data_IF_421240317553
#
_entry.id   IF_421240317553
#
_cell.length_a   1.000
_cell.length_b   1.000
_cell.length_c   1.000
_cell.angle_alpha   90.00
_cell.angle_beta   90.00
_cell.angle_gamma   90.00
#
_symmetry.space_group_name_H-M   'P 1'
#
loop_
_entity.id
_entity.type
_entity.pdbx_description
1 polymer ?
#
# COMPACT_ATOMS: atom_id res chain seq x y z
N UNK A 1 25.68 -8.45 22.26
CA UNK A 1 26.06 -7.48 21.49
C UNK A 1 25.46 -8.11 20.19
N UNK A 2 25.24 -7.57 18.97
CA UNK A 2 24.57 -8.22 17.70
C UNK A 2 26.15 -7.78 16.58
N UNK A 3 26.71 -9.11 15.99
CA UNK A 3 27.84 -9.08 15.03
C UNK A 3 27.39 -7.64 14.59
N UNK A 4 28.69 -6.53 14.11
CA UNK A 4 28.36 -5.29 13.48
C UNK A 4 27.85 -5.54 12.00
N UNK A 5 26.85 -5.25 11.31
CA UNK A 5 26.23 -4.84 10.14
C UNK A 5 27.35 -4.51 9.05
N UNK A 6 27.35 -5.47 8.04
CA UNK A 6 28.32 -5.27 7.01
C UNK A 6 27.71 -4.02 6.59
N UNK A 7 28.72 -3.21 5.57
CA UNK A 7 28.42 -2.09 4.68
C UNK A 7 27.42 -2.41 3.84
N UNK A 8 26.66 -1.68 3.35
CA UNK A 8 25.59 -1.98 1.80
C UNK A 8 25.76 -1.09 0.75
N UNK A 9 25.97 -1.27 -0.14
CA UNK A 9 25.52 -0.51 -1.84
C UNK A 9 24.60 -0.73 -2.41
N UNK A 10 23.99 0.36 -3.11
CA UNK A 10 22.88 -0.64 -4.09
C UNK A 10 22.85 0.70 -5.09
N UNK A 11 22.17 0.75 -6.23
CA UNK A 11 22.00 1.69 -6.89
C UNK A 11 20.28 2.24 -6.28
N UNK A 12 20.16 3.57 -6.13
CA UNK A 12 18.96 4.08 -5.81
C UNK A 12 18.33 4.88 -6.39
N UNK A 13 18.81 4.55 -7.45
CA UNK A 13 17.33 5.36 -8.88
C UNK A 13 16.47 4.75 -9.60
N UNK A 14 16.02 4.45 -10.07
CA UNK A 14 15.09 3.53 -11.05
C UNK A 14 16.18 3.25 -12.09
N UNK A 15 15.53 1.93 -12.60
CA UNK A 15 16.51 0.92 -13.63
C UNK A 15 16.29 2.31 -14.85
N UNK A 16 17.44 2.47 -15.75
CA UNK A 16 17.49 2.97 -17.15
C UNK A 16 18.18 3.93 -17.47
N UNK A 17 18.17 4.71 -18.41
CA UNK A 17 18.91 5.83 -18.57
C UNK A 17 18.49 7.42 -18.01
N UNK A 18 18.76 7.82 -17.42
CA UNK A 18 18.54 8.94 -16.44
C UNK A 18 19.75 10.23 -16.36
N UNK A 19 19.62 11.79 -16.62
CA UNK A 19 20.79 12.44 -16.29
C UNK A 19 20.92 12.19 -15.13
N UNK A 20 21.16 11.95 -14.30
CA UNK A 20 21.52 11.42 -12.57
C UNK A 20 21.37 10.58 -12.52
N UNK A 21 22.09 9.29 -11.85
CA UNK A 21 22.08 8.09 -11.32
C UNK A 21 22.63 8.58 -9.83
N UNK A 22 22.22 7.48 -9.11
CA UNK A 22 22.74 7.53 -7.32
C UNK A 22 23.00 6.34 -6.86
N UNK A 23 24.35 5.93 -6.55
CA UNK A 23 24.75 4.54 -5.67
C UNK A 23 24.49 5.58 -4.16
N UNK A 24 24.07 4.59 -3.47
CA UNK A 24 23.64 4.60 -1.90
C UNK A 24 24.42 3.83 -0.95
N UNK A 25 25.11 4.02 0.16
CA UNK A 25 26.14 3.15 0.78
C UNK A 25 25.64 3.56 2.11
N UNK A 26 25.49 1.91 3.01
CA UNK A 26 24.90 2.47 4.30
C UNK A 26 26.07 1.80 5.15
N UNK A 27 26.36 1.74 6.39
CA UNK A 27 26.85 1.16 7.19
C UNK A 27 27.59 1.99 8.57
N UNK A 28 29.02 1.38 8.96
CA UNK A 28 29.73 2.13 10.51
C UNK A 28 30.82 2.42 9.70
N UNK A 29 31.23 3.85 10.18
CA UNK A 29 32.65 4.50 9.89
C UNK A 29 33.02 4.80 8.21
N UNK A 30 31.89 5.24 7.48
CA UNK A 30 32.31 5.13 5.70
C UNK A 30 33.32 6.16 5.53
N UNK A 31 34.05 7.06 6.20
CA UNK A 31 34.43 8.70 5.78
C UNK A 31 35.76 7.94 5.18
N UNK A 32 36.42 6.96 5.29
CA UNK A 32 37.60 6.30 4.91
C UNK A 32 37.73 5.84 3.24
N UNK A 33 36.03 5.42 3.13
CA UNK A 33 35.45 4.74 1.86
C UNK A 33 35.25 6.04 0.98
N UNK A 34 34.21 7.17 1.52
CA UNK A 34 34.26 8.10 0.73
C UNK A 34 35.73 8.63 0.68
N UNK A 35 36.51 8.58 0.99
CA UNK A 35 37.74 9.47 0.76
C UNK A 35 38.48 8.94 -0.14
N UNK A 36 38.91 7.90 -0.48
CA UNK A 36 39.52 6.55 -1.21
C UNK A 36 38.44 6.69 -2.55
N UNK A 37 37.35 7.13 -2.41
CA UNK A 37 36.38 7.03 -3.54
C UNK A 37 36.41 8.75 -4.84
N UNK A 38 36.77 9.71 -3.38
CA UNK A 38 37.30 10.80 -4.04
C UNK A 38 38.33 11.61 -4.11
N UNK A 39 39.48 10.60 -4.15
CA UNK A 39 41.01 10.91 -4.40
C UNK A 39 41.64 11.46 -3.03
N UNK A 40 40.91 11.44 -2.01
CA UNK A 40 41.80 11.81 -0.68
C UNK A 40 40.79 12.98 -0.28
N UNK A 41 39.75 13.35 -0.64
CA UNK A 41 39.07 14.58 -0.37
C UNK A 41 38.11 13.68 1.13
N UNK A 42 38.24 14.80 1.75
CA UNK A 42 37.43 14.71 3.26
C UNK A 42 35.58 15.14 2.84
N UNK A 43 34.73 14.60 2.57
CA UNK A 43 33.23 14.95 2.65
C UNK A 43 33.20 16.12 3.84
N UNK A 44 32.36 16.89 4.16
CA UNK A 44 31.75 17.43 5.17
C UNK A 44 30.56 16.63 5.11
N UNK A 45 29.90 16.46 6.84
CA UNK A 45 28.38 16.20 6.83
C UNK A 45 27.47 16.97 5.84
N UNK A 46 26.65 16.80 5.42
CA UNK A 46 24.96 17.53 4.86
C UNK A 46 26.05 18.56 3.61
N UNK A 47 27.20 18.48 2.79
CA UNK A 47 27.17 19.36 2.27
C UNK A 47 27.97 18.43 0.95
N UNK A 48 27.70 19.05 0.03
CA UNK A 48 27.71 18.55 -1.23
C UNK A 48 29.28 18.92 -1.92
N UNK A 49 29.77 17.63 -1.41
CA UNK A 49 31.50 17.90 -2.81
C UNK A 49 31.43 17.06 -4.06
N UNK A 50 31.74 18.09 -5.24
CA UNK A 50 32.08 18.06 -5.99
C UNK A 50 33.02 17.92 -6.56
N UNK A 51 33.29 15.96 -7.46
CA UNK A 51 34.54 15.26 -7.60
C UNK A 51 34.56 14.16 -8.48
N UNK A 52 35.78 13.79 -8.68
CA UNK A 52 36.03 12.73 -9.67
C UNK A 52 35.63 11.85 -8.47
N UNK A 53 34.87 10.12 -9.08
CA UNK A 53 34.88 9.10 -8.51
C UNK A 53 35.80 7.74 -9.00
N UNK A 54 37.01 7.34 -8.25
CA UNK A 54 37.57 6.98 -8.60
C UNK A 54 37.91 5.47 -8.52
N UNK A 55 38.18 4.87 -10.11
CA UNK A 55 38.47 3.42 -10.14
C UNK A 55 39.90 2.99 -9.32
N UNK A 56 39.71 1.47 -9.51
CA UNK A 56 40.66 0.62 -8.51
C UNK A 56 42.54 0.83 -8.95
N UNK A 57 42.45 1.59 -10.40
CA UNK A 57 43.57 1.81 -11.04
C UNK A 57 43.63 3.34 -11.15
N UNK A 58 42.76 3.96 -9.80
CA UNK A 58 42.66 5.56 -9.57
C UNK A 58 42.52 6.34 -11.40
N UNK A 59 42.25 6.16 -12.01
CA UNK A 59 41.57 6.50 -12.86
C UNK A 59 40.01 7.26 -12.74
N UNK A 60 39.48 8.34 -13.20
CA UNK A 60 37.98 8.53 -12.94
C UNK A 60 37.32 7.58 -13.36
N UNK A 61 35.79 7.39 -12.69
CA UNK A 61 34.97 6.36 -13.76
C UNK A 61 34.00 7.76 -13.79
N UNK A 62 33.90 8.32 -12.99
CA UNK A 62 32.46 9.05 -13.28
C UNK A 62 32.79 10.72 -12.59
N UNK A 63 32.28 11.87 -12.63
CA UNK A 63 32.25 13.25 -11.69
C UNK A 63 31.13 13.53 -11.32
N UNK A 64 30.73 13.73 -10.22
CA UNK A 64 29.57 14.36 -9.81
C UNK A 64 29.46 15.04 -8.48
N UNK A 65 28.31 14.58 -7.64
CA UNK A 65 28.23 15.07 -6.23
C UNK A 65 28.51 13.88 -5.40
N UNK A 66 29.58 13.44 -3.89
CA UNK A 66 29.23 13.10 -2.92
C UNK A 66 28.41 13.42 -2.06
N UNK A 67 27.68 12.90 -1.40
CA UNK A 67 27.03 13.62 -0.15
C UNK A 67 27.33 12.44 1.04
N UNK A 68 27.55 12.89 2.18
CA UNK A 68 28.04 12.34 3.18
C UNK A 68 26.98 12.35 4.55
N UNK A 69 26.66 12.09 5.11
CA UNK A 69 25.45 11.81 6.20
C UNK A 69 25.78 11.01 7.60
N UNK A 70 26.33 12.10 8.37
CA UNK A 70 27.10 10.89 9.29
C UNK A 70 26.12 10.34 10.67
N UNK A 71 26.48 9.42 11.15
CA UNK A 71 25.63 8.88 12.12
C UNK A 71 25.33 9.90 13.65
N UNK A 72 24.35 9.92 14.15
CA UNK A 72 22.71 8.96 13.42
C UNK A 72 22.19 9.85 12.19
N UNK A 73 22.47 11.25 12.10
CA UNK A 73 21.79 12.34 11.29
C UNK A 73 21.85 11.45 10.08
N UNK A 74 21.29 10.81 9.55
CA UNK A 74 21.12 9.87 8.71
C UNK A 74 19.52 9.39 8.54
N UNK A 75 19.16 8.62 7.29
CA UNK A 75 18.17 7.68 6.83
C UNK A 75 18.00 6.52 7.59
N UNK A 76 19.09 6.33 7.42
CA UNK A 76 19.26 4.40 8.36
C UNK A 76 19.83 4.50 10.33
N UNK A 77 20.08 5.98 10.58
CA UNK A 77 20.88 6.24 11.57
C UNK A 77 22.23 5.18 11.57
N UNK A 78 22.66 5.11 10.43
CA UNK A 78 24.34 5.07 10.73
C UNK A 78 25.11 5.88 9.47
N UNK A 79 26.01 5.94 9.23
CA UNK A 79 27.01 6.37 8.46
C UNK A 79 26.26 6.40 6.81
N UNK A 80 25.76 7.33 6.48
CA UNK A 80 25.21 7.40 4.61
C UNK A 80 25.97 7.99 4.16
N UNK A 81 26.45 7.33 2.43
CA UNK A 81 27.13 8.31 1.37
C UNK A 81 26.02 8.21 0.16
N UNK A 82 26.19 9.25 -0.38
CA UNK A 82 25.60 9.30 -1.50
C UNK A 82 26.38 9.72 -2.76
N UNK A 83 26.71 9.12 -3.94
CA UNK A 83 27.37 9.21 -4.96
C UNK A 83 26.40 9.54 -5.85
N UNK A 84 26.37 10.59 -6.58
CA UNK A 84 25.13 11.16 -7.28
C UNK A 84 25.74 11.48 -8.72
N UNK A 85 26.15 10.16 -9.87
CA UNK A 85 26.99 10.53 -11.29
C UNK A 85 26.01 10.61 -12.27
N UNK A 86 26.38 10.39 -13.26
CA UNK A 86 25.46 10.22 -14.68
C UNK A 86 24.63 9.10 -14.44
N UNK A 87 23.65 9.24 -14.86
CA UNK A 87 22.02 8.01 -14.93
C UNK A 87 22.55 6.72 -16.07
N UNK A 88 23.88 6.65 -16.56
CA UNK A 88 23.82 6.33 -17.81
C UNK A 88 24.19 4.24 -17.13
N UNK A 89 23.61 3.21 -17.48
CA UNK A 89 23.72 1.63 -16.87
C UNK A 89 24.89 1.13 -16.51
N UNK A 90 26.03 1.28 -17.44
CA UNK A 90 27.16 1.51 -17.15
C UNK A 90 28.38 1.88 -16.52
N UNK A 91 27.61 3.36 -16.31
CA UNK A 91 28.63 3.90 -15.14
C UNK A 91 28.01 3.90 -13.55
N UNK A 92 26.54 3.52 -13.82
CA UNK A 92 26.13 3.28 -12.28
C UNK A 92 26.63 1.62 -12.11
N UNK A 93 26.73 0.34 -13.17
CA UNK A 93 27.37 -0.79 -12.77
C UNK A 93 28.89 -0.60 -12.16
N UNK A 94 29.85 0.67 -12.74
CA UNK A 94 31.20 0.22 -12.74
C UNK A 94 31.19 1.17 -11.41
N UNK A 95 30.29 2.04 -10.77
CA UNK A 95 30.56 2.94 -9.48
C UNK A 95 30.10 1.72 -8.54
N UNK A 96 29.02 0.88 -8.63
CA UNK A 96 28.79 -0.23 -7.56
C UNK A 96 29.70 -1.24 -7.64
N UNK A 97 30.14 -1.57 -8.66
CA UNK A 97 31.55 -2.56 -8.64
C UNK A 97 32.47 -2.06 -7.41
N UNK A 98 32.87 -0.77 -7.71
CA UNK A 98 33.64 -0.23 -7.25
C UNK A 98 33.64 -0.25 -5.51
N UNK A 99 32.63 0.37 -5.39
CA UNK A 99 32.04 0.08 -3.88
C UNK A 99 31.99 -0.47 -2.94
N UNK A 100 31.52 -2.28 -4.13
CA UNK A 100 32.22 -3.96 -3.80
C UNK A 100 33.52 -4.24 -3.72
N UNK A 101 33.89 -3.79 -4.36
CA UNK A 101 35.94 -3.94 -4.39
C UNK A 101 36.44 -3.28 -2.70
N UNK A 102 35.60 -1.73 -2.34
CA UNK A 102 36.04 -1.56 -1.07
C UNK A 102 34.89 -1.55 0.28
N UNK A 103 34.61 -2.80 -0.24
CA UNK A 103 34.32 -4.07 1.19
C UNK A 103 32.68 -3.72 1.14
N UNK A 104 32.27 -2.98 0.18
CA UNK A 104 30.59 -2.93 0.84
C UNK A 104 30.01 -4.37 0.01
N UNK A 105 28.96 -4.50 0.32
CA UNK A 105 28.16 -6.27 -0.33
C UNK A 105 26.62 -5.25 -0.94
N UNK A 106 25.70 -5.87 -2.10
CA UNK A 106 24.96 -5.70 -2.43
C UNK A 106 24.00 -5.66 -1.52
N UNK A 107 22.79 -4.59 -0.91
CA UNK A 107 21.73 -4.40 0.04
C UNK A 107 21.11 -5.35 -0.80
N UNK A 108 19.93 -6.00 0.48
CA UNK A 108 18.95 -6.87 0.04
C UNK A 108 17.81 -5.54 -0.02
N UNK A 109 16.01 -6.28 -1.02
CA UNK A 109 15.34 -5.36 -0.85
C UNK A 109 14.80 -4.51 0.44
N UNK A 110 14.64 -3.44 0.77
CA UNK A 110 13.83 -3.05 1.74
C UNK A 110 15.53 -2.45 2.52
N UNK A 111 16.60 -2.96 2.43
CA UNK A 111 17.63 -3.02 3.87
C UNK A 111 17.96 -1.70 4.50
N UNK A 112 17.81 -0.90 3.39
CA UNK A 112 18.22 0.58 4.03
C UNK A 112 17.33 0.98 5.33
N UNK A 113 15.33 0.65 4.84
CA UNK A 113 14.45 1.25 5.37
C UNK A 113 14.23 -0.15 6.34
N UNK A 114 14.52 -1.13 6.41
CA UNK A 114 14.87 -2.19 7.55
C UNK A 114 15.85 -1.55 8.75
N UNK A 115 16.58 -0.93 8.17
CA UNK A 115 17.77 -0.51 9.09
C UNK A 115 17.65 0.39 9.65
N UNK A 116 16.90 1.51 9.10
CA UNK A 116 15.99 2.73 9.61
C UNK A 116 15.19 1.94 10.61
N UNK A 117 14.28 1.45 10.71
CA UNK A 117 13.50 0.88 11.39
C UNK A 117 14.38 0.04 12.49
N UNK A 118 15.26 -0.90 12.92
CA UNK A 118 16.09 -1.46 13.65
C UNK A 118 16.50 -0.34 14.29
N UNK A 119 17.01 0.79 13.78
CA UNK A 119 17.64 1.84 14.25
C UNK A 119 17.07 2.94 15.01
N UNK A 120 15.66 2.91 15.34
CA UNK A 120 14.53 3.53 15.83
C UNK A 120 14.94 4.89 15.02
N UNK A 121 14.61 5.37 13.65
CA UNK A 121 14.89 6.21 12.72
C UNK A 121 13.29 5.55 12.80
N UNK A 122 12.55 5.29 11.89
CA UNK A 122 11.06 4.82 11.53
C UNK A 122 10.50 3.83 12.69
N UNK A 123 9.33 3.70 12.81
CA UNK A 123 8.81 2.42 13.04
C UNK A 123 8.31 1.69 11.97
N UNK A 124 7.38 0.59 12.45
CA UNK A 124 7.29 -0.16 10.96
C UNK A 124 6.05 -0.06 10.14
N UNK A 125 5.18 0.75 10.80
CA UNK A 125 4.18 1.57 10.16
C UNK A 125 4.61 2.71 8.79
N UNK A 126 5.77 3.38 9.72
CA UNK A 126 6.23 4.29 8.97
C UNK A 126 7.42 3.91 7.63
N UNK A 127 7.65 2.77 8.34
CA UNK A 127 9.19 2.39 7.02
C UNK A 127 7.88 1.90 5.84
N UNK A 128 7.19 1.17 6.09
CA UNK A 128 6.03 0.51 5.00
C UNK A 128 5.35 1.72 4.12
N UNK A 129 5.47 3.22 4.63
CA UNK A 129 4.98 4.35 4.19
C UNK A 129 5.71 4.68 3.17
N UNK A 130 7.04 4.39 3.01
CA UNK A 130 8.08 4.91 2.19
C UNK A 130 7.88 4.33 1.33
N UNK A 131 7.41 3.25 0.70
CA UNK A 131 7.22 1.74 -0.42
C UNK A 131 5.91 2.51 -1.11
N UNK A 132 5.23 2.61 0.06
CA UNK A 132 3.33 2.99 -0.34
C UNK A 132 3.61 4.42 -0.96
N UNK A 133 4.62 5.59 -0.75
CA UNK A 133 5.04 7.30 -1.49
C UNK A 133 5.25 6.77 -2.71
N UNK A 134 6.31 5.50 -2.92
CA UNK A 134 6.75 5.47 -4.10
C UNK A 134 5.96 5.31 -4.75
N UNK A 135 4.74 4.19 -4.84
CA UNK A 135 4.29 3.22 -5.59
C UNK A 135 2.97 4.21 -5.65
N UNK A 136 2.63 5.38 -4.90
CA UNK A 136 1.33 5.70 -5.27
C UNK A 136 1.05 6.61 -6.98
N UNK A 137 -0.52 5.62 -6.94
CA UNK A 137 -0.84 6.15 -8.17
C UNK A 137 -1.87 7.20 -8.60
N UNK A 138 -1.75 7.87 -7.55
CA UNK A 138 -2.69 8.90 -7.23
C UNK A 138 -2.16 10.31 -6.20
N UNK A 139 -2.53 11.56 -6.65
CA UNK A 139 -1.80 12.26 -5.83
C UNK A 139 -2.31 12.32 -4.45
N UNK A 140 -3.87 11.78 -4.01
CA UNK A 140 -4.66 11.38 -2.36
C UNK A 140 -3.74 10.68 -2.13
N UNK A 141 -3.13 9.31 -2.35
CA UNK A 141 -2.12 8.05 -2.18
C UNK A 141 -1.17 8.69 -1.77
N UNK A 142 -0.12 9.21 -2.60
CA UNK A 142 1.16 10.30 -2.28
C UNK A 142 0.81 10.81 -1.37
N UNK A 143 -0.33 11.82 -0.99
CA UNK A 143 -0.69 12.89 0.31
C UNK A 143 -0.75 11.75 1.75
N UNK A 144 -1.30 10.87 1.25
CA UNK A 144 -1.73 10.37 2.70
C UNK A 144 -0.67 9.17 2.74
N UNK A 145 0.30 8.15 1.61
CA UNK A 145 1.59 7.85 2.40
C UNK A 145 2.32 9.11 2.81
N UNK A 146 2.67 10.17 2.57
CA UNK A 146 3.97 10.86 3.24
C UNK A 146 2.88 11.48 4.76
N UNK A 147 2.08 11.81 5.08
CA UNK A 147 1.35 11.89 6.24
C UNK A 147 1.57 10.67 7.11
N UNK A 148 1.56 9.58 6.91
CA UNK A 148 1.72 8.26 7.10
C UNK A 148 3.27 7.90 7.61
N UNK A 149 4.16 8.27 7.02
CA UNK A 149 5.10 8.18 7.06
C UNK A 149 6.22 9.20 7.83
N UNK A 150 4.99 10.12 8.00
CA UNK A 150 5.36 11.43 9.57
C UNK A 150 4.82 10.96 10.69
N UNK A 151 3.89 9.82 10.69
CA UNK A 151 3.73 9.36 11.65
C UNK A 151 2.53 9.60 12.15
N UNK A 152 1.71 10.51 11.50
CA UNK A 152 0.06 10.39 11.81
C UNK A 152 -0.68 9.14 11.78
N UNK A 153 -0.40 8.01 11.11
CA UNK A 153 -1.16 6.98 12.12
C UNK A 153 -0.18 6.34 13.26
N UNK A 154 1.15 6.30 13.49
CA UNK A 154 1.53 5.75 14.61
C UNK A 154 1.30 6.51 15.53
N UNK A 155 0.68 7.52 15.50
CA UNK A 155 0.42 8.25 16.93
C UNK A 155 -0.84 8.19 17.64
N UNK A 156 -1.59 8.02 16.22
CA UNK A 156 -3.15 7.12 16.87
C UNK A 156 -3.67 5.88 17.16
N UNK A 157 -2.15 4.65 16.86
CA UNK A 157 -2.02 3.81 17.34
C UNK A 157 -0.93 3.89 18.90
N UNK A 158 -0.08 4.53 18.91
CA UNK A 158 0.18 4.57 19.92
C UNK A 158 -0.51 5.30 21.61
N UNK A 159 -1.18 6.25 20.81
CA UNK A 159 -2.20 6.88 21.97
C UNK A 159 -3.61 5.46 22.23
N UNK A 160 -4.18 4.63 21.73
CA UNK A 160 -4.62 3.78 21.84
C UNK A 160 -3.81 2.47 22.68
N UNK A 161 -2.17 1.99 22.64
CA UNK A 161 -1.31 1.73 23.10
C UNK A 161 -1.45 1.91 24.77
N UNK A 162 -1.34 3.39 24.73
CA UNK A 162 -0.78 4.10 25.97
C UNK A 162 -2.41 3.97 26.90
N UNK A 163 -3.55 4.18 26.41
CA UNK A 163 -4.62 3.91 27.08
C UNK A 163 -5.25 2.62 27.58
N UNK A 164 -4.88 1.90 26.42
CA UNK A 164 -4.97 0.14 26.99
C UNK A 164 -4.20 -0.17 28.22
N UNK A 165 -2.67 0.40 28.23
CA UNK A 165 -1.97 0.28 29.01
C UNK A 165 -2.29 0.83 30.54
N UNK A 166 -2.89 1.78 30.15
CA UNK A 166 -3.26 2.44 31.43
C UNK A 166 -4.90 1.93 31.94
N UNK A 167 -5.94 1.70 31.12
CA UNK A 167 -6.63 0.64 31.88
C UNK A 167 -6.00 -0.66 32.11
N UNK A 168 -5.21 -1.22 31.72
CA UNK A 168 -4.43 -2.50 32.04
C UNK A 168 -3.94 -2.38 33.32
N UNK A 169 -3.17 -1.26 33.70
CA UNK A 169 -2.33 -1.36 35.02
C UNK A 169 -3.53 -0.73 36.36
N UNK A 170 -4.40 -0.37 35.95
CA UNK A 170 -5.72 -0.09 36.84
C UNK A 170 -6.50 -1.60 37.29
N UNK A 171 -6.65 -2.16 36.10
CA UNK A 171 -7.07 -3.84 36.29
C UNK A 171 -6.36 -4.75 36.67
N UNK A 172 -4.71 -4.97 36.82
CA UNK A 172 -3.83 -5.75 37.25
C UNK A 172 -3.48 -5.26 38.71
N UNK A 173 -3.85 -3.68 39.51
CA UNK A 173 -3.66 -3.28 40.43
C UNK A 173 -4.73 -4.13 41.35
N UNK A 174 -6.08 -4.28 40.68
CA UNK A 174 -7.23 -4.48 41.34
C UNK A 174 -7.06 -6.34 41.92
N UNK A 175 -6.17 -6.86 40.75
CA UNK A 175 -6.27 -8.20 41.28
C UNK A 175 -5.28 -8.48 42.35
N UNK A 176 -3.61 -7.59 42.22
CA UNK A 176 -2.39 -7.78 43.51
C UNK A 176 -2.91 -6.85 44.67
N UNK A 177 -4.42 -6.21 44.82
CA UNK A 177 -4.23 -5.94 46.09
C UNK A 177 -5.98 -6.26 46.27
N UNK A 178 -6.54 -7.47 46.47
CA UNK A 178 -7.69 -7.53 46.58
C UNK A 178 -8.30 -7.50 47.95
N UNK A 179 -7.08 -7.39 49.32
CA UNK A 179 -7.65 -7.00 50.42
C UNK A 179 -8.16 -5.32 50.75
N UNK A 180 -8.05 -4.42 50.26
CA UNK A 180 -8.48 -3.80 50.20
C UNK A 180 -10.18 -3.52 49.99
N UNK A 181 -10.74 -2.59 50.90
CA UNK A 181 -11.95 -2.42 50.57
C UNK A 181 -12.60 -1.20 49.55
N UNK A 182 -11.61 -0.77 48.43
CA UNK A 182 -11.76 -0.07 47.44
C UNK A 182 -11.62 -0.91 46.23
N UNK A 183 -12.82 -0.91 45.34
CA UNK A 183 -13.07 -1.20 44.22
C UNK A 183 -12.71 -0.58 42.83
N UNK A 184 -11.08 -0.82 42.63
CA UNK A 184 -10.58 0.48 42.17
C UNK A 184 -11.08 0.48 40.71
N UNK A 185 -11.58 -0.40 39.99
CA UNK A 185 -12.74 -0.62 39.11
C UNK A 185 -13.93 0.67 39.11
N UNK A 186 -14.52 0.36 39.74
CA UNK A 186 -15.48 1.29 39.93
C UNK A 186 -14.79 3.24 40.63
N UNK A 187 -14.14 2.89 41.18
CA UNK A 187 -13.31 4.55 41.26
C UNK A 187 -12.05 4.85 40.07
N UNK A 188 -11.76 4.05 39.77
CA UNK A 188 -11.27 4.29 38.27
C UNK A 188 -11.97 4.98 37.37
N UNK A 189 -13.20 4.13 37.47
CA UNK A 189 -14.33 4.26 36.09
C UNK A 189 -13.68 3.56 35.02
N UNK A 190 -13.28 2.19 34.93
CA UNK A 190 -12.26 1.50 34.44
C UNK A 190 -13.54 1.29 33.13
N UNK A 191 -14.92 1.15 33.29
CA UNK A 191 -15.82 0.47 32.22
C UNK A 191 -15.81 1.65 31.11
N UNK A 192 -16.49 2.94 31.79
CA UNK A 192 -16.17 4.03 31.01
C UNK A 192 -14.73 4.55 30.14
N UNK A 193 -14.05 4.05 30.90
CA UNK A 193 -12.76 3.71 29.83
C UNK A 193 -12.48 2.94 28.74
N UNK A 194 -12.93 1.91 29.36
CA UNK A 194 -12.87 0.97 28.33
C UNK A 194 -13.95 0.96 27.25
N UNK A 195 -15.13 1.90 27.40
CA UNK A 195 -16.15 2.30 26.30
C UNK A 195 -15.10 3.65 25.62
N UNK A 196 -14.21 4.66 25.98
CA UNK A 196 -13.90 5.19 25.61
C UNK A 196 -13.11 5.05 24.51
N UNK A 197 -12.17 4.03 24.47
CA UNK A 197 -11.40 3.47 24.13
C UNK A 197 -11.34 2.73 22.80
N UNK A 198 -12.72 1.54 22.70
CA UNK A 198 -13.28 1.89 21.78
C UNK A 198 -14.01 2.22 21.09
N UNK A 199 -14.38 3.57 21.30
CA UNK A 199 -15.43 4.71 20.33
C UNK A 199 -14.21 4.81 19.69
N UNK A 200 -12.50 5.35 20.31
CA UNK A 200 -11.56 5.64 19.38
C UNK A 200 -10.74 4.54 18.62
N UNK A 201 -10.76 3.19 18.88
CA UNK A 201 -10.23 2.14 17.88
C UNK A 201 -11.70 2.56 16.52
N UNK A 202 -12.96 2.72 17.10
CA UNK A 202 -13.57 2.51 15.57
C UNK A 202 -13.49 3.51 14.84
N UNK A 203 -13.05 5.10 15.72
CA UNK A 203 -12.99 6.13 14.76
C UNK A 203 -11.37 5.42 13.57
N UNK A 204 -9.86 4.60 14.76
CA UNK A 204 -9.52 4.75 13.84
C UNK A 204 -9.71 3.39 12.72
N UNK A 205 -9.74 2.58 12.87
CA UNK A 205 -10.45 1.83 11.99
C UNK A 205 -10.98 2.08 10.94
N UNK A 206 -12.40 2.68 11.11
CA UNK A 206 -12.70 3.29 10.14
C UNK A 206 -11.76 4.14 8.81
N UNK A 207 -11.06 5.17 9.61
CA UNK A 207 -10.18 6.05 9.14
C UNK A 207 -8.99 5.02 8.24
N UNK A 208 -8.47 3.91 8.42
CA UNK A 208 -7.71 3.02 8.23
C UNK A 208 -8.38 2.01 7.05
N UNK A 209 -9.75 1.98 7.21
CA UNK A 209 -10.40 1.24 5.91
C UNK A 209 -10.33 2.50 4.40
N UNK A 210 -10.61 3.13 4.92
CA UNK A 210 -10.66 4.17 3.87
C UNK A 210 -9.25 4.48 3.01
N UNK A 211 -8.06 4.30 4.18
CA UNK A 211 -6.95 4.62 3.56
C UNK A 211 -6.52 2.97 2.72
N UNK A 212 -6.95 1.81 3.63
CA UNK A 212 -6.41 0.99 2.95
C UNK A 212 -7.43 0.82 1.03
N UNK A 213 -8.63 1.45 0.73
CA UNK A 213 -9.29 1.54 -0.41
C UNK A 213 -8.17 2.64 -1.21
N UNK A 214 -7.56 3.57 -0.54
CA UNK A 214 -7.09 4.47 -1.37
C UNK A 214 -5.23 3.88 -1.92
N UNK A 215 -5.44 2.70 -0.88
CA UNK A 215 -4.16 2.09 -1.59
C UNK A 215 -3.97 1.15 -2.26
N UNK A 216 -5.27 0.25 -1.83
CA UNK A 216 -5.17 -1.17 -2.83
C UNK A 216 -6.13 -0.83 -4.12
N UNK A 217 -6.94 0.12 -3.88
CA UNK A 217 -7.90 0.42 -4.78
C UNK A 217 -9.06 -0.53 -5.59
N UNK A 218 -9.75 -0.78 -6.41
CA UNK A 218 -10.86 -1.75 -6.46
C UNK A 218 -10.02 -2.76 -8.01
N UNK A 219 -10.93 -4.32 -7.83
CA UNK A 219 -10.31 -4.55 -9.13
C UNK A 219 -11.62 -5.11 -9.79
N UNK A 220 -12.08 -4.11 -11.49
CA UNK A 220 -13.23 -4.23 -11.62
C UNK A 220 -12.55 -5.25 -12.67
N UNK A 221 -13.99 -5.99 -13.28
CA UNK A 221 -13.75 -6.58 -14.35
C UNK A 221 -15.00 -6.25 -15.62
N UNK A 222 -14.48 -6.25 -16.67
CA UNK A 222 -15.55 -5.51 -17.99
C UNK A 222 -16.04 -7.09 -18.98
N UNK A 223 -17.37 -6.60 -18.69
CA UNK A 223 -17.94 -8.27 -19.35
C UNK A 223 -18.78 -7.31 -20.42
N UNK A 224 -18.73 -7.76 -21.86
CA UNK A 224 -19.70 -7.54 -22.77
C UNK A 224 -19.00 -7.73 -23.90
N UNK A 225 -20.22 -8.02 -25.08
CA UNK A 225 -20.06 -7.99 -26.21
C UNK A 225 -18.42 -7.06 -26.93
N UNK A 226 -18.07 -7.88 -27.93
CA UNK A 226 -17.32 -6.85 -29.45
C UNK A 226 -18.40 -5.71 -29.40
N UNK A 227 -17.44 -4.46 -29.48
CA UNK A 227 -18.17 -3.30 -29.90
C UNK A 227 -19.04 -2.14 -29.16
N UNK A 228 -19.34 -3.28 -27.75
CA UNK A 228 -20.67 -2.64 -27.36
C UNK A 228 -20.10 -1.32 -26.37
N UNK A 229 -18.70 -1.03 -26.38
CA UNK A 229 -18.74 0.35 -25.84
C UNK A 229 -17.51 0.11 -25.20
N UNK A 230 -16.69 -0.80 -24.40
CA UNK A 230 -15.68 -1.36 -23.26
C UNK A 230 -14.59 0.03 -23.54
N UNK A 231 -13.90 -0.14 -24.29
CA UNK A 231 -12.89 0.71 -24.87
C UNK A 231 -13.34 2.36 -24.63
N UNK A 232 -14.34 2.63 -25.54
CA UNK A 232 -15.20 4.21 -24.70
C UNK A 232 -15.67 3.84 -23.80
N UNK A 233 -16.16 3.36 -23.14
CA UNK A 233 -16.81 3.75 -21.47
C UNK A 233 -15.03 3.55 -20.66
N UNK A 234 -13.69 2.92 -20.59
CA UNK A 234 -12.77 3.18 -20.14
C UNK A 234 -11.69 4.23 -20.57
N UNK A 235 -12.17 4.81 -21.82
CA UNK A 235 -11.40 6.30 -22.19
C UNK A 235 -12.47 7.37 -21.64
N UNK A 236 -13.64 7.25 -21.23
CA UNK A 236 -14.22 8.00 -20.60
C UNK A 236 -14.49 8.16 -19.08
N UNK A 237 -13.90 7.21 -18.57
CA UNK A 237 -13.99 7.04 -17.53
C UNK A 237 -12.48 7.90 -16.31
N UNK A 238 -11.67 7.17 -17.11
CA UNK A 238 -10.49 7.65 -17.31
C UNK A 238 -10.14 9.49 -17.78
N UNK A 239 -10.76 9.83 -18.45
CA UNK A 239 -11.14 11.43 -18.45
C UNK A 239 -9.99 12.30 -18.42
N UNK A 240 -9.36 13.19 -17.89
CA UNK A 240 -7.79 13.77 -17.87
C UNK A 240 -6.97 13.03 -16.88
N UNK A 241 -8.10 12.09 -15.86
CA UNK A 241 -6.67 11.28 -14.99
C UNK A 241 -6.17 10.15 -15.24
N UNK A 242 -5.71 10.02 -16.34
CA UNK A 242 -4.81 9.07 -16.73
C UNK A 242 -4.07 8.77 -16.24
N UNK A 243 -4.29 7.67 -15.51
CA UNK A 243 -2.76 7.30 -14.04
C UNK A 243 -1.84 6.90 -15.10
N UNK A 244 -0.54 7.75 -14.78
CA UNK A 244 0.63 7.61 -15.83
C UNK A 244 0.97 6.05 -15.52
N UNK A 245 0.95 5.23 -16.02
CA UNK A 245 1.13 3.63 -16.67
C UNK A 245 2.61 4.50 -16.79
N UNK A 246 3.44 4.14 -15.59
CA UNK A 246 5.18 3.73 -16.06
C UNK A 246 5.60 2.13 -16.08
N UNK A 247 5.69 2.03 -17.39
CA UNK A 247 6.06 0.55 -17.63
C UNK A 247 7.81 0.63 -17.17
N UNK A 248 7.04 -0.30 -15.65
CA UNK A 248 8.54 -0.46 -15.01
C UNK A 248 8.85 -1.36 -15.66
N UNK A 249 9.97 -1.47 -16.45
CA UNK A 249 10.65 -2.45 -16.99
C UNK A 249 10.78 -3.49 -16.06
N UNK A 250 10.39 -4.96 -15.86
CA UNK A 250 10.56 -5.81 -14.91
C UNK A 250 9.57 -6.28 -14.81
N UNK A 251 8.14 -5.63 -14.16
CA UNK A 251 6.78 -6.11 -14.01
C UNK A 251 6.12 -6.61 -15.12
N UNK A 252 6.30 -6.95 -16.25
CA UNK A 252 6.00 -7.34 -17.45
C UNK A 252 5.67 -9.21 -17.48
N UNK A 253 5.31 -9.49 -16.63
CA UNK A 253 4.54 -10.79 -16.13
C UNK A 253 3.20 -11.23 -15.49
N UNK A 254 2.41 -9.80 -15.20
CA UNK A 254 1.09 -9.76 -14.41
C UNK A 254 0.20 -9.47 -15.98
N UNK A 255 -1.14 -9.78 -15.71
CA UNK A 255 -1.27 -9.73 -17.18
C UNK A 255 -1.83 -7.94 -16.93
N UNK A 256 -2.24 -7.58 -18.16
CA UNK A 256 -2.25 -5.93 -18.89
C UNK A 256 -3.84 -5.05 -18.18
N UNK A 257 -3.21 -4.85 -17.17
CA UNK A 257 -4.10 -4.22 -16.46
C UNK A 257 -4.10 -3.01 -16.46
N UNK A 258 -5.30 -1.73 -17.10
CA UNK A 258 -4.98 -0.59 -17.34
C UNK A 258 -5.69 0.02 -16.11
N UNK A 259 -5.36 0.75 -15.71
CA UNK A 259 -5.82 1.35 -14.54
C UNK A 259 -5.88 3.06 -14.90
N UNK A 260 -6.96 3.31 -13.93
CA UNK A 260 -7.46 4.75 -13.56
C UNK A 260 -7.83 4.84 -12.39
N UNK A 261 -8.10 6.43 -11.87
CA UNK A 261 -8.31 7.03 -11.56
C UNK A 261 -9.99 7.36 -10.58
N UNK A 262 -10.58 7.01 -9.74
CA UNK A 262 -11.69 7.57 -9.53
C UNK A 262 -11.73 8.03 -8.23
N UNK A 263 -11.97 9.70 -7.65
CA UNK A 263 -11.81 10.54 -6.89
C UNK A 263 -10.96 10.13 -6.34
N UNK A 264 -9.81 9.72 -6.64
CA UNK A 264 -8.70 9.56 -5.96
C UNK A 264 -8.33 8.13 -5.99
N UNK A 265 -9.17 6.83 -5.97
CA UNK A 265 -9.38 6.02 -5.53
C UNK A 265 -8.91 5.16 -7.21
N UNK A 266 -7.64 3.98 -6.70
CA UNK A 266 -7.19 3.63 -7.83
C UNK A 266 -8.20 2.00 -8.44
N UNK A 267 -8.18 2.25 -9.94
CA UNK A 267 -9.22 1.03 -10.46
C UNK A 267 -8.49 0.27 -11.22
N UNK A 268 -8.31 -1.09 -11.53
CA UNK A 268 -7.65 -1.60 -12.15
C UNK A 268 -8.92 -2.51 -12.69
N UNK A 269 -8.64 -2.16 -13.90
CA UNK A 269 -9.65 -2.49 -15.45
C UNK A 269 -9.05 -4.43 -15.56
N UNK A 270 -9.48 -5.44 -15.54
CA UNK A 270 -9.21 -6.45 -15.71
C UNK A 270 -10.18 -6.67 -17.16
N UNK A 271 -9.72 -6.81 -18.42
CA UNK A 271 -10.28 -7.28 -19.78
C UNK A 271 -10.77 -8.52 -20.24
N UNK A 272 -11.95 -8.75 -19.97
CA UNK A 272 -12.39 -10.34 -19.94
C UNK A 272 -11.71 -10.45 -21.91
N UNK A 273 -11.36 -9.85 -22.33
CA UNK A 273 -10.91 -10.28 -24.13
C UNK A 273 -9.96 -11.28 -24.11
N UNK A 274 -9.47 -11.58 -22.74
CA UNK A 274 -8.47 -12.67 -22.68
C UNK A 274 -9.19 -14.63 -22.55
N UNK A 275 -10.12 -13.88 -22.12
CA UNK A 275 -11.13 -15.27 -21.05
C UNK A 275 -11.50 -16.13 -22.47
N UNK A 276 -11.23 -16.09 -23.84
CA UNK A 276 -11.60 -17.19 -25.03
C UNK A 276 -11.23 -17.67 -25.24
N UNK A 277 -11.89 -19.19 -25.05
CA UNK A 277 -11.31 -20.66 -25.01
C UNK A 277 -10.05 -20.73 -26.38
N UNK A 278 -9.42 -21.25 -26.48
CA UNK A 278 -8.35 -21.31 -27.74
C UNK A 278 -7.68 -22.99 -27.42
N UNK A 279 -6.92 -23.29 -27.92
CA UNK A 279 -6.45 -24.42 -28.32
C UNK A 279 -4.66 -24.13 -28.02
N UNK A 280 -3.93 -23.07 -28.27
CA UNK A 280 -2.71 -22.77 -28.00
C UNK A 280 -2.14 -22.35 -26.84
N UNK A 281 -0.97 -23.61 -26.48
CA UNK A 281 -0.70 -23.05 -25.07
C UNK A 281 -0.44 -21.93 -24.37
N UNK A 282 0.02 -20.98 -25.04
CA UNK A 282 0.35 -19.73 -24.48
C UNK A 282 -0.99 -18.71 -24.27
N UNK A 283 -2.15 -19.15 -25.28
CA UNK A 283 -3.27 -18.63 -24.93
C UNK A 283 -3.94 -19.27 -23.31
N UNK A 284 -3.10 -20.69 -23.27
CA UNK A 284 -4.53 -21.40 -22.35
C UNK A 284 -3.89 -20.42 -20.87
N UNK A 285 -1.97 -20.44 -20.97
CA UNK A 285 -1.76 -19.56 -19.44
C UNK A 285 -2.25 -18.25 -19.34
N UNK A 286 -2.52 -17.36 -20.73
CA UNK A 286 -3.55 -15.99 -20.21
C UNK A 286 -5.17 -16.66 -20.26
N UNK A 287 -5.70 -17.82 -20.50
CA UNK A 287 -7.10 -17.78 -19.84
C UNK A 287 -6.95 -18.15 -18.51
N UNK A 288 -6.02 -18.73 -17.74
CA UNK A 288 -6.14 -19.05 -16.58
C UNK A 288 -5.10 -18.22 -15.46
N UNK A 289 -4.62 -17.15 -15.91
CA UNK A 289 -4.36 -15.82 -15.62
C UNK A 289 -5.56 -15.27 -15.14
N UNK A 290 -6.54 -14.97 -16.40
CA UNK A 290 -7.52 -13.98 -17.14
C UNK A 290 -8.62 -14.73 -15.48
N UNK A 291 -8.75 -15.80 -15.68
CA UNK A 291 -9.82 -16.66 -14.57
C UNK A 291 -8.95 -16.49 -12.85
N UNK A 292 -8.29 -16.16 -12.76
CA UNK A 292 -7.31 -15.70 -11.66
C UNK A 292 -7.50 -14.49 -11.02
N UNK A 293 -7.51 -13.71 -11.95
CA UNK A 293 -7.32 -11.99 -11.65
C UNK A 293 -9.30 -11.73 -11.69
N UNK A 294 -10.16 -12.60 -12.30
CA UNK A 294 -11.61 -12.53 -12.06
C UNK A 294 -11.93 -12.96 -10.87
N UNK A 295 -11.49 -13.86 -10.36
CA UNK A 295 -11.70 -14.09 -8.70
C UNK A 295 -10.91 -13.61 -7.38
N UNK A 296 -10.52 -11.94 -8.16
CA UNK A 296 -9.66 -11.44 -7.37
C UNK A 296 -10.58 -9.91 -7.13
N UNK A 297 -11.80 -10.21 -8.51
CA UNK A 297 -12.29 -8.99 -8.67
C UNK A 297 -13.32 -8.72 -7.50
N UNK A 298 -13.35 -7.10 -7.33
CA UNK A 298 -14.51 -6.52 -6.27
C UNK A 298 -16.10 -6.54 -6.65
N UNK A 299 -15.60 -5.94 -8.18
CA UNK A 299 -17.08 -5.63 -9.08
C UNK A 299 -17.06 -5.95 -10.53
N UNK A 300 -18.06 -6.56 -11.25
CA UNK A 300 -18.28 -7.06 -12.24
C UNK A 300 -19.01 -5.63 -12.93
N UNK A 301 -18.64 -5.17 -14.16
CA UNK A 301 -19.33 -4.04 -14.76
C UNK A 301 -19.60 -4.75 -16.16
N UNK A 302 -20.85 -5.01 -16.68
CA UNK A 302 -21.80 -5.59 -17.57
C UNK A 302 -22.17 -4.69 -18.67
N UNK A 303 -21.41 -4.39 -19.97
CA UNK A 303 -21.91 -3.90 -20.90
C UNK A 303 -22.48 -4.72 -21.57
N UNK A 304 -23.76 -3.89 -21.90
CA UNK A 304 -25.11 -4.00 -22.58
C UNK A 304 -25.02 -3.30 -23.92
N UNK A 305 -25.44 -3.47 -24.91
CA UNK A 305 -26.13 -2.23 -26.03
C UNK A 305 -27.41 -2.54 -26.05
N UNK A 306 -28.59 -1.83 -25.20
CA UNK A 306 -29.81 -2.38 -25.24
C UNK A 306 -30.66 -2.57 -26.55
N UNK A 307 -29.68 -2.46 -28.03
CA UNK A 307 -30.68 -2.87 -29.23
C UNK A 307 -30.13 -4.14 -29.41
N UNK A 308 -29.20 -4.73 -28.87
CA UNK A 308 -28.56 -6.25 -29.24
C UNK A 308 -29.09 -7.16 -28.12
N UNK A 309 -29.28 -6.58 -26.82
CA UNK A 309 -29.39 -7.35 -25.72
C UNK A 309 -28.37 -8.49 -25.13
N UNK A 310 -28.43 -9.00 -24.56
CA UNK A 310 -27.23 -10.42 -24.14
C UNK A 310 -27.26 -11.69 -25.20
N UNK A 311 -26.33 -11.74 -25.52
CA UNK A 311 -25.67 -13.06 -26.91
C UNK A 311 -24.92 -14.00 -25.96
N UNK A 312 -25.10 -15.13 -26.57
CA UNK A 312 -24.60 -16.52 -25.92
C UNK A 312 -22.97 -16.20 -25.59
N UNK A 313 -22.15 -15.43 -26.19
CA UNK A 313 -20.55 -15.25 -25.35
C UNK A 313 -21.01 -14.54 -24.20
N UNK A 314 -21.91 -13.86 -24.09
CA UNK A 314 -21.61 -12.26 -22.79
C UNK A 314 -22.54 -13.36 -21.84
N UNK A 315 -23.63 -14.39 -22.10
CA UNK A 315 -24.03 -15.19 -21.12
C UNK A 315 -22.99 -16.27 -20.67
N UNK A 316 -22.24 -16.90 -21.64
CA UNK A 316 -21.13 -17.53 -21.08
C UNK A 316 -20.14 -17.08 -20.10
N UNK A 317 -19.27 -15.95 -20.21
CA UNK A 317 -19.18 -15.11 -19.33
C UNK A 317 -19.34 -15.14 -17.94
N UNK A 318 -20.54 -14.52 -18.13
CA UNK A 318 -21.32 -14.47 -17.34
C UNK A 318 -21.64 -15.10 -15.95
N UNK A 319 -21.64 -16.59 -16.66
CA UNK A 319 -21.69 -18.08 -15.50
C UNK A 319 -20.66 -18.43 -15.28
N UNK A 320 -19.49 -17.56 -15.61
CA UNK A 320 -17.99 -18.37 -15.18
C UNK A 320 -17.75 -17.17 -13.61
N UNK A 321 -18.62 -16.06 -13.98
CA UNK A 321 -17.95 -15.03 -12.86
C UNK A 321 -17.85 -15.70 -10.65
N UNK A 322 -17.35 -15.77 -10.41
CA UNK A 322 -17.65 -16.47 -9.06
C UNK A 322 -19.14 -15.81 -8.52
N UNK A 323 -19.75 -16.45 -7.98
CA UNK A 323 -20.66 -16.44 -6.75
C UNK A 323 -20.35 -15.33 -5.75
N UNK A 324 -21.37 -14.76 -5.82
CA UNK A 324 -20.87 -13.08 -4.73
C UNK A 324 -20.42 -11.93 -5.45
N UNK A 325 -19.82 -12.32 -6.78
CA UNK A 325 -19.13 -11.22 -7.12
C UNK A 325 -20.17 -9.84 -6.93
N UNK A 326 -19.82 -8.97 -7.15
CA UNK A 326 -20.78 -7.54 -7.35
C UNK A 326 -21.06 -7.49 -8.93
N UNK A 327 -22.00 -7.37 -9.41
CA UNK A 327 -22.08 -7.06 -10.06
C UNK A 327 -23.41 -5.92 -11.07
N UNK A 328 -22.92 -5.27 -11.68
CA UNK A 328 -23.47 -3.76 -12.54
C UNK A 328 -23.72 -4.36 -14.17
N UNK A 329 -25.11 -4.21 -14.40
CA UNK A 329 -25.22 -3.85 -15.71
C UNK A 329 -25.51 -2.43 -16.09
N UNK A 330 -24.61 -2.45 -17.14
CA UNK A 330 -24.55 -1.29 -17.90
C UNK A 330 -25.33 -1.15 -19.01
N UNK A 331 -26.11 -0.34 -19.69
CA UNK A 331 -27.19 0.20 -20.70
C UNK A 331 -26.24 1.53 -21.23
N UNK A 332 -25.26 0.88 -21.91
CA UNK A 332 -24.44 1.91 -23.07
C UNK A 332 -25.29 2.15 -24.07
N UNK A 333 -24.79 3.39 -24.62
CA UNK A 333 -25.27 4.23 -26.23
C UNK A 333 -26.79 4.59 -25.58
N UNK A 334 -27.04 5.01 -25.11
CA UNK A 334 -28.31 6.32 -24.27
C UNK A 334 -28.84 7.29 -25.53
N UNK A 335 -27.30 7.73 -25.97
CA UNK A 335 -27.47 8.65 -26.91
C UNK A 335 -28.10 8.11 -28.11
N UNK A 336 -27.78 6.86 -28.56
CA UNK A 336 -28.83 6.25 -29.55
C UNK A 336 -30.18 5.59 -29.73
N UNK A 337 -30.03 5.25 -28.78
CA UNK A 337 -31.49 4.66 -28.04
C UNK A 337 -32.55 5.83 -27.60
N UNK A 338 -32.40 6.56 -26.75
CA UNK A 338 -32.98 8.05 -26.43
C UNK A 338 -33.60 7.11 -24.68
N UNK A 339 -33.16 5.70 -24.44
CA UNK A 339 -32.83 6.12 -23.03
C UNK A 339 -32.44 6.49 -22.20
N UNK A 340 -33.57 6.90 -20.61
CA UNK A 340 -33.31 8.58 -19.85
C UNK A 340 -31.87 7.30 -19.18
N UNK A 341 -31.16 8.34 -19.16
CA UNK A 341 -29.55 8.27 -18.09
C UNK A 341 -30.12 8.11 -16.87
N UNK A 342 -30.15 7.27 -15.84
CA UNK A 342 -30.49 6.81 -14.54
C UNK A 342 -29.69 5.20 -13.92
N UNK A 343 -30.01 5.67 -12.89
CA UNK A 343 -29.76 4.29 -12.00
C UNK A 343 -30.99 3.66 -11.69
N UNK A 344 -31.69 2.48 -12.21
CA UNK A 344 -32.31 1.70 -11.84
C UNK A 344 -32.00 0.40 -10.93
N UNK A 345 -33.11 0.33 -10.37
CA UNK A 345 -33.10 -1.38 -9.16
C UNK A 345 -34.51 -2.07 -9.70
N UNK A 346 -35.41 -1.97 -10.67
CA UNK A 346 -36.62 -2.26 -11.02
C UNK A 346 -36.28 -3.63 -11.48
N UNK A 347 -35.91 -4.25 -11.98
CA UNK A 347 -35.60 -5.54 -12.07
C UNK A 347 -35.97 -5.47 -13.58
N UNK A 348 -35.48 -4.50 -14.38
CA UNK A 348 -34.99 -3.93 -15.82
C UNK A 348 -34.33 -5.08 -16.07
N UNK A 349 -32.85 -5.45 -15.33
CA UNK A 349 -31.47 -6.04 -15.83
C UNK A 349 -32.56 -7.34 -16.73
N UNK A 350 -31.16 -7.34 -17.63
CA UNK A 350 -31.50 -8.66 -18.87
C UNK A 350 -30.35 -9.73 -18.08
N UNK A 351 -29.53 -9.44 -17.15
CA UNK A 351 -28.34 -10.02 -16.44
C UNK A 351 -28.86 -11.35 -15.10
N UNK A 352 -30.29 -10.75 -14.73
CA UNK A 352 -30.47 -10.86 -13.36
C UNK A 352 -29.93 -10.26 -12.03
N UNK A 353 -29.02 -9.05 -12.49
CA UNK A 353 -28.78 -8.67 -11.81
C UNK A 353 -29.98 -7.35 -10.79
N UNK A 354 -29.43 -6.63 -9.76
CA UNK A 354 -30.51 -5.78 -9.18
C UNK A 354 -29.93 -4.30 -9.22
N UNK A 355 -28.78 -3.92 -9.73
CA UNK A 355 -28.27 -2.73 -10.29
C UNK A 355 -27.88 -2.48 -11.78
N UNK A 356 -29.16 -1.41 -12.36
CA UNK A 356 -28.67 -0.81 -13.92
C UNK A 356 -28.43 0.07 -14.14
N UNK A 357 -27.37 1.11 -14.91
CA UNK A 357 -27.50 2.05 -14.84
C UNK A 357 -26.80 2.28 -16.41
N UNK A 358 -27.94 3.16 -17.17
CA UNK A 358 -28.30 3.75 -18.46
C UNK A 358 -27.59 4.83 -18.79
N UNK A 359 -26.22 4.75 -19.45
CA UNK A 359 -25.28 5.60 -19.94
C UNK A 359 -24.75 5.95 -20.98
N UNK A 360 -24.41 7.27 -21.82
CA UNK A 360 -23.31 6.94 -23.02
C UNK A 360 -21.96 7.63 -22.93
N UNK A 361 -21.12 6.43 -23.00
CA UNK A 361 -19.62 6.60 -22.88
C UNK A 361 -19.33 7.40 -23.80
N UNK A 362 -19.68 7.52 -25.09
CA UNK A 362 -19.63 8.53 -26.39
C UNK A 362 -19.97 9.88 -25.97
N UNK A 363 -20.89 10.53 -25.05
CA UNK A 363 -21.42 11.83 -24.76
C UNK A 363 -21.07 12.19 -23.09
N UNK A 364 -20.39 10.75 -21.93
CA UNK A 364 -20.39 11.33 -20.85
C UNK A 364 -21.44 11.39 -20.15
N UNK A 365 -22.51 10.98 -20.85
CA UNK A 365 -24.12 11.16 -19.95
C UNK A 365 -23.98 9.79 -19.03
N UNK A 366 -24.02 10.31 -17.63
CA UNK A 366 -24.64 8.91 -17.05
C UNK A 366 -23.38 8.47 -16.06
N UNK A 367 -21.34 8.89 -16.80
CA UNK A 367 -20.73 8.54 -16.01
C UNK A 367 -20.29 8.55 -14.87
N UNK A 368 -20.80 10.35 -14.28
CA UNK A 368 -20.84 10.40 -12.79
C UNK A 368 -21.68 9.47 -11.70
N UNK A 369 -23.08 8.98 -12.48
CA UNK A 369 -23.76 7.67 -11.67
C UNK A 369 -22.69 6.23 -11.93
N UNK A 370 -22.03 5.78 -12.60
CA UNK A 370 -21.28 4.81 -12.50
C UNK A 370 -20.29 4.70 -11.58
N UNK A 371 -19.20 6.27 -11.66
CA UNK A 371 -18.60 6.71 -10.68
C UNK A 371 -18.94 6.56 -9.19
N UNK A 372 -20.25 7.05 -8.65
CA UNK A 372 -20.73 6.88 -7.61
C UNK A 372 -21.04 5.43 -6.98
N UNK A 373 -21.49 4.76 -8.08
CA UNK A 373 -22.15 3.63 -7.70
C UNK A 373 -20.70 2.39 -7.62
N UNK A 374 -19.64 2.55 -8.63
CA UNK A 374 -18.55 2.05 -7.66
C UNK A 374 -18.11 2.02 -6.62
N UNK A 375 -17.92 3.33 -6.57
CA UNK A 375 -17.01 4.09 -4.69
C UNK A 375 -17.73 3.45 -4.10
N UNK A 376 -19.38 3.46 -3.96
CA UNK A 376 -20.00 3.37 -2.57
C UNK A 376 -20.21 1.59 -2.71
N UNK A 377 -19.54 0.75 -3.86
CA UNK A 377 -19.49 -0.46 -3.64
C UNK A 377 -18.37 -1.29 -2.82
N UNK A 378 -17.19 0.01 -3.09
CA UNK A 378 -16.09 -0.40 -2.12
C UNK A 378 -16.37 0.51 -0.64
N UNK A 379 -17.31 1.03 -0.07
CA UNK A 379 -17.25 1.61 0.80
C UNK A 379 -16.49 3.13 1.03
N UNK A 380 -16.07 3.95 -0.25
CA UNK A 380 -15.54 4.87 -0.47
C UNK A 380 -16.46 6.12 0.01
N UNK A 381 -15.82 7.21 0.96
CA UNK A 381 -17.00 8.28 1.58
C UNK A 381 -16.42 9.37 1.39
N UNK A 382 -15.33 9.39 0.44
CA UNK A 382 -15.01 10.26 -0.11
C UNK A 382 -13.02 11.40 0.61
N UNK A 383 -12.60 11.95 0.51
CA UNK A 383 -11.28 12.54 0.68
C UNK A 383 -11.97 12.95 1.90
N UNK A 384 -10.92 12.96 3.50
CA UNK A 384 -11.12 13.57 4.69
C UNK A 384 -9.76 14.00 5.18
N UNK A 385 -9.64 15.25 5.89
CA UNK A 385 -8.15 15.22 6.40
C UNK A 385 -7.22 14.68 7.27
N UNK A 386 -8.23 13.64 7.88
CA UNK A 386 -7.61 12.67 8.86
C UNK A 386 -7.56 11.33 8.21
N UNK A 387 -7.70 11.45 6.96
CA UNK A 387 -7.48 9.79 6.45
C UNK A 387 -5.77 9.69 6.23
N UNK A 388 -5.23 8.02 6.80
CA UNK A 388 -3.74 7.79 6.58
C UNK A 388 -4.23 6.90 5.96
N UNK A 389 -2.63 6.16 5.07
CA UNK A 389 -2.37 5.09 4.48
C UNK A 389 -2.91 3.82 5.33
N UNK A 390 -3.51 2.77 5.33
CA UNK A 390 -3.34 1.36 6.04
C UNK A 390 -3.24 0.19 4.82
N UNK A 391 -2.44 -0.75 5.66
CA UNK A 391 -2.49 -2.49 5.13
C UNK A 391 -3.53 -2.86 5.79
N UNK A 392 -3.70 -3.94 4.82
CA UNK A 392 -4.50 -5.14 4.89
C UNK A 392 -3.49 -6.23 6.60
N UNK A 393 -2.63 -5.62 6.85
CA UNK A 393 -2.17 -6.50 8.48
C UNK A 393 -2.88 -5.63 9.28
N UNK A 394 -2.40 -4.20 8.76
CA UNK A 394 -2.86 -3.14 10.23
C UNK A 394 -4.68 -3.12 10.33
N UNK A 395 -5.32 -3.93 9.00
CA UNK A 395 -6.90 -3.49 9.44
C UNK A 395 -7.07 -4.79 10.53
N UNK A 396 -6.59 -6.08 10.27
CA UNK A 396 -6.07 -7.45 10.95
C UNK A 396 -6.15 -7.05 12.08
N UNK A 397 -4.85 -6.14 12.96
CA UNK A 397 -4.63 -6.28 13.71
C UNK A 397 -5.53 -5.33 14.58
N UNK A 398 -5.96 -4.05 13.67
CA UNK A 398 -7.52 -3.57 14.49
C UNK A 398 -8.46 -4.06 14.88
N UNK A 399 -9.02 -5.06 13.66
CA UNK A 399 -10.03 -6.29 14.10
C UNK A 399 -10.31 -6.91 14.99
N UNK A 400 -8.72 -6.94 15.32
CA UNK A 400 -8.36 -8.33 16.12
C UNK A 400 -8.28 -7.39 18.19
N UNK A 401 -7.62 -6.37 17.74
CA UNK A 401 -7.86 -5.10 19.24
C UNK A 401 -9.33 -5.05 19.33
N UNK A 402 -10.21 -4.91 18.31
CA UNK A 402 -11.24 -4.60 18.53
C UNK A 402 -12.84 -5.98 19.06
N UNK A 403 -12.28 -7.42 18.84
CA UNK A 403 -12.75 -8.45 19.29
C UNK A 403 -12.42 -7.93 20.54
N UNK A 404 -11.23 -8.17 21.10
CA UNK A 404 -11.02 -8.55 22.07
C UNK A 404 -11.30 -7.32 23.04
N UNK A 405 -11.61 -6.26 22.72
CA UNK A 405 -12.10 -5.64 23.79
C UNK A 405 -13.78 -5.37 23.58
N UNK A 406 -14.12 -5.89 22.66
CA UNK A 406 -15.94 -6.56 23.09
C UNK A 406 -16.10 -7.69 23.89
N UNK A 407 -14.92 -8.72 23.83
CA UNK A 407 -14.76 -9.63 24.88
C UNK A 407 -14.26 -9.22 26.21
N UNK A 408 -13.56 -8.24 26.29
CA UNK A 408 -13.29 -7.73 27.93
C UNK A 408 -14.57 -6.86 28.39
N UNK A 409 -15.28 -6.44 27.22
CA UNK A 409 -17.05 -5.29 28.01
C UNK A 409 -17.65 -6.39 28.31
N UNK A 410 -17.63 -8.12 27.73
CA UNK A 410 -18.38 -9.02 28.17
C UNK A 410 -18.02 -9.81 29.52
N UNK A 411 -16.77 -9.59 30.05
CA UNK A 411 -16.67 -10.25 31.33
C UNK A 411 -17.57 -9.23 32.39
N UNK A 412 -17.63 -10.26 33.45
CA UNK A 412 -18.48 -9.64 35.06
C UNK A 412 -17.02 -8.92 36.11
N UNK A 413 -17.67 -8.61 36.60
CA UNK A 413 -16.95 -8.32 38.11
C UNK A 413 -16.07 -9.36 38.56
N UNK A 414 -16.62 -11.09 38.08
CA UNK A 414 -15.61 -11.69 39.00
C UNK A 414 -15.06 -12.37 37.91
N UNK A 415 -14.56 -11.70 36.75
CA UNK A 415 -13.73 -12.21 35.78
C UNK A 415 -12.61 -10.97 35.26
N UNK A 416 -12.10 -10.87 36.50
CA UNK A 416 -11.25 -9.86 36.40
C UNK A 416 -9.57 -9.94 35.74
N UNK A 417 -9.49 -11.33 36.19
CA UNK A 417 -8.31 -12.09 35.39
C UNK A 417 -8.57 -12.13 33.51
N UNK A 418 -9.77 -12.54 33.49
CA UNK A 418 -9.84 -12.77 31.93
C UNK A 418 -10.36 -10.67 31.16
N UNK A 419 -10.71 -10.19 32.27
CA UNK A 419 -10.74 -8.52 31.22
C UNK A 419 -9.25 -8.06 31.37
N UNK A 420 -8.40 -8.86 32.07
CA UNK A 420 -7.40 -8.17 32.46
C UNK A 420 -6.20 -8.84 30.88
N UNK A 421 -6.34 -10.14 30.91
CA UNK A 421 -5.81 -10.66 29.35
C UNK A 421 -6.50 -10.42 27.83
N UNK A 422 -7.95 -10.08 28.19
CA UNK A 422 -8.42 -9.52 26.82
C UNK A 422 -8.07 -8.01 26.50
N UNK A 423 -7.50 -7.16 27.48
CA UNK A 423 -6.85 -5.88 27.46
C UNK A 423 -5.22 -6.27 26.84
N UNK A 424 -4.95 -7.10 27.20
CA UNK A 424 -3.44 -7.20 26.82
C UNK A 424 -3.17 -7.80 25.58
N UNK A 425 -4.59 -8.68 25.18
CA UNK A 425 -4.26 -9.24 23.32
C UNK A 425 -4.59 -8.16 22.54
N UNK A 426 -5.19 -7.23 23.26
CA UNK A 426 -5.79 -5.84 21.95
C UNK A 426 -4.44 -5.14 22.33
N UNK A 427 -4.02 -4.76 23.29
CA UNK A 427 -2.66 -3.98 23.34
C UNK A 427 -1.68 -4.35 22.14
N UNK A 428 -1.25 -5.54 22.40
CA UNK A 428 -0.36 -6.87 21.61
C UNK A 428 -0.37 -6.17 20.27
N UNK A 429 -1.74 -6.82 19.62
CA UNK A 429 -2.66 -6.28 18.16
C UNK A 429 -2.47 -5.30 17.59
N UNK A 430 -2.60 -4.24 18.71
CA UNK A 430 -2.14 -2.82 18.35
C UNK A 430 -0.41 -2.35 18.40
N UNK A 431 -0.09 -2.89 18.96
CA UNK A 431 1.88 -2.90 19.18
C UNK A 431 2.70 -3.79 17.72
N UNK A 432 1.85 -4.68 17.10
CA UNK A 432 2.28 -5.32 16.23
C UNK A 432 2.35 -4.49 15.05
N UNK A 433 1.28 -3.32 14.85
CA UNK A 433 1.33 -2.31 13.88
C UNK A 433 2.68 -1.30 13.34
N UNK A 434 3.00 -1.06 14.92
CA UNK A 434 4.38 0.02 15.23
C UNK A 434 5.30 -0.81 14.86
N UNK A 435 5.23 -2.42 15.20
CA UNK A 435 6.86 -3.23 15.16
C UNK A 435 7.56 -3.55 16.81
N UNK A 436 7.02 -2.93 17.79
CA UNK A 436 7.32 -2.97 18.92
C UNK A 436 7.39 -4.54 19.16
N UNK A 437 6.50 -5.97 18.96
CA UNK A 437 6.74 -6.81 19.34
C UNK A 437 6.21 -7.50 17.67
N UNK A 438 7.52 -7.45 17.37
CA UNK A 438 7.28 -8.32 15.96
C UNK A 438 8.13 -9.55 15.75
N UNK A 439 8.04 -11.08 15.25
CA UNK A 439 8.56 -11.72 14.65
C UNK A 439 9.39 -11.45 13.26
N UNK A 440 11.32 -11.90 13.76
CA UNK A 440 11.89 -11.41 12.59
C UNK A 440 11.31 -12.26 11.56
N UNK A 441 10.81 -13.16 10.79
CA UNK A 441 10.32 -13.98 10.04
C UNK A 441 8.79 -12.74 9.55
N UNK A 442 8.47 -12.09 10.24
CA UNK A 442 7.44 -10.96 9.52
C UNK A 442 8.15 -10.04 8.77
N UNK A 443 9.19 -9.21 9.95
CA UNK A 443 10.52 -8.07 8.79
C UNK A 443 10.68 -8.75 7.95
N UNK A 444 11.10 -10.02 7.87
CA UNK A 444 11.34 -10.58 6.38
C UNK A 444 10.55 -10.28 5.37
N UNK A 445 9.35 -10.54 5.13
CA UNK A 445 8.51 -11.00 4.31
C UNK A 445 8.07 -9.36 4.24
N UNK A 446 7.74 -7.96 5.10
CA UNK A 446 7.29 -6.80 5.03
C UNK A 446 8.73 -6.50 3.89
N UNK A 447 9.85 -6.28 4.22
CA UNK A 447 10.63 -6.06 3.76
C UNK A 447 11.32 -6.59 2.18
N UNK A 448 11.36 -7.46 2.11
CA UNK A 448 11.33 -8.49 0.93
C UNK A 448 10.35 -7.82 -0.52
N UNK A 449 9.63 -7.13 -0.01
CA UNK A 449 8.77 -6.43 -1.25
C UNK A 449 9.02 -4.64 -1.04
N UNK A 450 10.20 -4.36 -0.68
CA UNK A 450 10.77 -3.58 -1.26
C UNK A 450 11.68 -3.25 -2.39
N UNK A 451 11.67 -2.10 -3.43
CA UNK A 451 12.69 -1.95 -4.32
C UNK A 451 14.29 -1.96 -3.33
N UNK A 452 15.12 -2.88 -4.24
CA UNK A 452 16.81 -2.47 -3.74
C UNK A 452 16.83 -1.29 -3.75
N UNK A 453 18.12 -0.55 -2.83
CA UNK A 453 18.42 0.59 -2.71
C UNK A 453 17.64 1.33 -1.96
N UNK A 454 16.23 1.18 -1.38
CA UNK A 454 15.26 1.64 -0.68
C UNK A 454 15.48 0.90 1.11
#
# INVERSE_FOLDING_TARGET
MSAPQPTIAAIATAPGRGGVGVIRLSGKNLLPLAQTLSGGKTPKPRTALYTDFLGGDGQPIDNGILLYFAAPASFTGEDVIELQGHGGPVVMDMLLSRCLELGARMAEPGEFTKRAFLNNKLDLAQAESVADLIDASSKSAARMALRSLKGAFSQHIHELVDDLITLRMLVEATLDFPEEDIDFLEAADARGKLQALQGRLKTVLASAEQGAILREGMNVVLVGAPNVGKSSLLNALAGDDIAIVTDIAGTTRDTVREQITLDGVPVHIIDTAGLRETDDVVEQIGIERSRKAVSEADVALILIDPREGVNAKTQAILNSLPEGLKKIEIHNKADLTGEPVAVRSDGLAQTGVDTVISLSANTGAGLDLLKHALLQEVGWQGESESLFLARSRHLNALHEAEAELENAALCDNNQIELFAEHLRLAQNACSEITGEFTADDLLGVIFSRFCIGK
#
